data_IF_902038101281
#
_entry.id   IF_902038101281
#
_cell.length_a   1.000
_cell.length_b   1.000
_cell.length_c   1.000
_cell.angle_alpha   90.00
_cell.angle_beta   90.00
_cell.angle_gamma   90.00
#
_symmetry.space_group_name_H-M   'P 1'
#
loop_
_entity.id
_entity.type
_entity.pdbx_description
1 polymer ?
#
# COMPACT_ATOMS: atom_id res chain seq x y z
N UNK A 1 10.54 2.50 29.69
CA UNK A 1 9.60 3.31 29.23
C UNK A 1 8.36 2.59 28.26
N UNK A 2 6.73 2.42 28.95
CA UNK A 2 5.80 2.11 28.28
C UNK A 2 5.39 2.52 26.67
N UNK A 3 5.62 2.21 25.51
CA UNK A 3 5.28 2.78 24.86
C UNK A 3 3.62 3.16 24.62
N UNK A 4 3.14 4.36 24.64
CA UNK A 4 1.95 4.66 25.08
C UNK A 4 0.80 4.44 23.69
N UNK A 5 0.00 3.21 23.94
CA UNK A 5 -1.33 3.69 23.02
C UNK A 5 -1.97 4.95 22.12
N UNK A 6 -1.34 5.96 22.19
CA UNK A 6 -1.44 6.96 21.33
C UNK A 6 -0.63 7.04 19.90
N UNK A 7 0.30 6.18 20.43
CA UNK A 7 1.55 6.03 19.02
C UNK A 7 1.17 5.15 18.11
N UNK A 8 -0.15 4.42 18.45
CA UNK A 8 -0.57 3.66 17.38
C UNK A 8 -1.15 4.30 16.20
N UNK A 9 -0.46 5.02 14.95
CA UNK A 9 -1.21 5.75 13.75
C UNK A 9 -2.28 5.04 13.62
N UNK A 10 -3.34 6.05 13.12
CA UNK A 10 -4.54 5.44 12.70
C UNK A 10 -4.62 4.97 11.58
N UNK A 11 -3.45 3.76 10.61
CA UNK A 11 -3.31 3.14 9.85
C UNK A 11 -4.97 2.32 9.39
N UNK A 12 -5.70 2.07 10.49
CA UNK A 12 -7.09 1.43 10.73
C UNK A 12 -7.82 2.27 9.51
N UNK A 13 -8.32 3.22 9.18
CA UNK A 13 -9.33 4.15 8.64
C UNK A 13 -8.98 3.80 7.10
N UNK A 14 -7.05 4.03 6.57
CA UNK A 14 -7.11 4.02 5.38
C UNK A 14 -7.42 2.35 4.90
N UNK A 15 -6.93 1.74 5.60
CA UNK A 15 -7.48 -0.06 5.18
C UNK A 15 -9.17 -0.79 5.24
N UNK A 16 -10.14 0.22 5.99
CA UNK A 16 -11.27 0.20 5.89
C UNK A 16 -11.48 0.84 4.36
N UNK A 17 -10.71 2.23 4.64
CA UNK A 17 -11.39 2.57 2.94
C UNK A 17 -11.30 1.52 1.96
N UNK A 18 -9.73 1.10 2.08
CA UNK A 18 -9.46 -0.40 1.14
C UNK A 18 -10.97 -1.32 0.36
N UNK A 19 -11.25 -1.81 1.57
CA UNK A 19 -12.14 -2.40 1.58
C UNK A 19 -13.09 -2.08 1.27
N UNK A 20 -13.56 -0.71 1.56
CA UNK A 20 -14.91 -0.22 1.07
C UNK A 20 -14.78 -0.27 -0.69
N UNK A 21 -13.60 0.47 -0.61
CA UNK A 21 -13.60 0.72 -2.22
C UNK A 21 -13.90 -0.45 -3.56
N UNK A 22 -12.97 -1.57 -2.55
CA UNK A 22 -13.34 -3.01 -3.28
C UNK A 22 -14.69 -3.66 -3.05
N UNK A 23 -15.54 -3.31 -2.26
CA UNK A 23 -16.93 -3.62 -1.98
C UNK A 23 -17.70 -2.77 -3.19
N UNK A 24 -17.49 -1.55 -3.02
CA UNK A 24 -18.01 -0.98 -4.16
C UNK A 24 -18.11 -1.00 -5.70
N UNK A 25 -16.63 -2.36 -5.92
CA UNK A 25 -16.02 -2.15 -7.27
C UNK A 25 -17.14 -3.61 -7.39
N UNK A 26 -17.25 -4.42 -6.61
CA UNK A 26 -18.04 -5.52 -6.49
C UNK A 26 -19.28 -5.52 -7.17
N UNK A 27 -19.79 -4.24 -6.40
CA UNK A 27 -21.18 -3.69 -6.44
C UNK A 27 -21.31 -3.34 -7.98
N UNK A 28 -20.55 -2.69 -8.23
CA UNK A 28 -20.28 -2.24 -9.65
C UNK A 28 -20.37 -3.18 -11.08
N UNK A 29 -19.26 -4.34 -10.78
CA UNK A 29 -19.93 -4.91 -11.24
C UNK A 29 -21.01 -6.46 -11.60
N UNK A 30 -21.97 -6.35 -10.14
CA UNK A 30 -23.22 -6.81 -9.53
C UNK A 30 -24.09 -5.81 -10.96
N UNK A 31 -24.07 -4.53 -10.37
CA UNK A 31 -24.78 -3.77 -11.38
C UNK A 31 -24.66 -3.58 -13.01
N UNK A 32 -23.52 -4.09 -13.59
CA UNK A 32 -23.19 -3.85 -14.90
C UNK A 32 -23.87 -5.61 -15.60
N UNK A 33 -23.80 -6.63 -14.95
CA UNK A 33 -24.12 -7.67 -14.80
C UNK A 33 -25.95 -7.94 -14.65
N UNK A 34 -26.83 -7.02 -13.97
CA UNK A 34 -28.10 -6.34 -14.15
C UNK A 34 -28.39 -5.71 -15.30
N UNK A 35 -27.30 -4.86 -15.74
CA UNK A 35 -27.57 -3.68 -16.79
C UNK A 35 -27.63 -4.22 -18.39
N UNK A 36 -26.94 -5.75 -18.21
CA UNK A 36 -26.91 -6.49 -19.48
C UNK A 36 -28.11 -7.49 -19.62
N UNK A 37 -28.53 -7.93 -18.28
CA UNK A 37 -29.69 -8.92 -18.10
C UNK A 37 -30.88 -8.33 -18.63
N UNK A 38 -30.78 -6.77 -18.43
CA UNK A 38 -32.07 -6.15 -18.31
C UNK A 38 -32.44 -5.36 -19.57
N UNK A 39 -30.96 -4.96 -20.25
CA UNK A 39 -31.00 -4.33 -21.72
C UNK A 39 -31.18 -5.21 -22.53
N UNK A 40 -30.42 -6.73 -22.43
CA UNK A 40 -30.92 -8.00 -23.43
C UNK A 40 -32.38 -8.10 -23.06
N UNK A 41 -33.39 -7.92 -22.04
CA UNK A 41 -34.58 -8.50 -22.16
C UNK A 41 -35.62 -7.76 -22.75
N UNK A 42 -35.33 -6.03 -22.23
CA UNK A 42 -36.11 -5.26 -22.83
C UNK A 42 -35.96 -4.95 -24.33
N UNK A 43 -34.71 -4.36 -25.07
CA UNK A 43 -34.32 -4.26 -26.06
C UNK A 43 -33.53 -5.50 -27.28
N UNK A 44 -33.15 -6.88 -26.48
CA UNK A 44 -32.93 -7.67 -27.69
C UNK A 44 -31.75 -7.14 -28.09
N UNK A 45 -31.57 -7.64 -29.92
CA UNK A 45 -30.36 -7.41 -30.57
C UNK A 45 -30.08 -5.69 -30.32
N UNK A 46 -31.42 -4.70 -30.49
CA UNK A 46 -31.24 -3.44 -30.95
C UNK A 46 -29.96 -2.71 -29.53
N UNK A 47 -29.94 -3.78 -27.99
CA UNK A 47 -29.38 -3.28 -27.26
C UNK A 47 -27.67 -3.15 -27.60
N UNK A 48 -27.55 -3.99 -28.12
CA UNK A 48 -26.15 -4.36 -28.73
C UNK A 48 -24.81 -3.33 -28.84
N UNK A 49 -25.19 -2.04 -29.31
CA UNK A 49 -24.18 -1.26 -29.64
C UNK A 49 -24.53 -0.81 -28.31
N UNK A 50 -25.37 0.15 -27.82
CA UNK A 50 -25.27 0.87 -26.51
C UNK A 50 -24.69 0.03 -25.24
N UNK A 51 -25.06 -1.18 -24.94
CA UNK A 51 -24.61 -2.31 -24.34
C UNK A 51 -23.03 -1.86 -23.94
N UNK A 52 -22.18 -2.24 -25.36
CA UNK A 52 -21.05 -2.21 -25.74
C UNK A 52 -20.48 -1.22 -25.22
N UNK A 53 -20.88 0.10 -25.10
CA UNK A 53 -20.45 1.43 -24.76
C UNK A 53 -20.00 1.18 -23.17
N UNK A 54 -21.39 0.89 -22.67
CA UNK A 54 -21.97 1.21 -21.41
C UNK A 54 -21.36 -0.39 -20.45
N UNK A 55 -20.96 -1.03 -21.12
CA UNK A 55 -20.18 -2.54 -20.02
C UNK A 55 -18.51 -2.04 -20.39
N UNK A 56 -17.97 -1.30 -21.36
CA UNK A 56 -16.99 -1.46 -21.66
C UNK A 56 -16.59 0.06 -20.01
N UNK A 57 -16.63 1.19 -19.74
CA UNK A 57 -17.09 2.07 -19.64
C UNK A 57 -17.05 1.52 -17.50
N UNK A 58 -18.30 0.72 -17.80
CA UNK A 58 -18.23 0.16 -16.29
C UNK A 58 -16.92 -0.84 -15.81
N UNK A 59 -16.80 -1.35 -16.92
CA UNK A 59 -15.68 -2.60 -16.86
C UNK A 59 -14.22 -1.53 -16.22
N UNK A 60 -14.13 -0.60 -17.06
CA UNK A 60 -12.99 0.43 -16.59
C UNK A 60 -12.79 1.32 -15.13
N UNK A 61 -14.49 1.79 -14.89
CA UNK A 61 -14.64 1.62 -13.33
C UNK A 61 -14.43 1.28 -12.71
N UNK A 62 -14.83 0.01 -12.81
CA UNK A 62 -14.75 -1.10 -11.77
C UNK A 62 -13.49 -1.56 -11.50
N UNK A 63 -12.17 -1.64 -11.96
CA UNK A 63 -11.10 -2.10 -12.49
C UNK A 63 -10.54 -0.53 -11.67
N UNK A 64 -10.68 0.45 -12.24
CA UNK A 64 -10.22 1.84 -11.02
C UNK A 64 -10.51 1.69 -9.79
N UNK A 65 -11.50 1.39 -9.64
CA UNK A 65 -12.10 1.20 -8.10
C UNK A 65 -11.12 0.58 -7.13
N UNK A 66 -10.77 -0.79 -7.95
CA UNK A 66 -10.33 -2.20 -7.53
C UNK A 66 -9.01 -1.83 -7.18
N UNK A 67 -8.41 -0.93 -8.37
CA UNK A 67 -6.47 -1.01 -8.54
C UNK A 67 -6.60 0.36 -6.75
N UNK A 68 -7.71 1.19 -6.93
CA UNK A 68 -7.60 2.15 -5.89
C UNK A 68 -7.51 1.38 -4.63
N UNK A 69 -8.11 0.89 -4.55
CA UNK A 69 -8.45 -0.58 -3.22
C UNK A 69 -7.30 -0.80 -2.84
N UNK A 70 -6.46 -1.46 -3.79
CA UNK A 70 -5.49 -2.92 -3.83
C UNK A 70 -4.39 -1.73 -3.53
N UNK A 71 -3.92 -0.42 -4.68
CA UNK A 71 -3.30 0.88 -4.03
C UNK A 71 -3.00 1.38 -2.63
N UNK A 72 -4.16 1.35 -1.91
CA UNK A 72 -4.40 2.15 -0.88
C UNK A 72 -3.62 1.01 0.15
N UNK A 73 -3.79 -0.30 -0.21
CA UNK A 73 -3.09 -1.59 0.62
C UNK A 73 -1.71 -1.05 0.39
N UNK A 74 -1.35 -1.23 -0.64
CA UNK A 74 -0.33 -1.46 -0.52
C UNK A 74 0.92 -0.13 -0.32
N UNK A 75 0.01 0.86 -0.12
CA UNK A 75 0.55 2.19 0.28
C UNK A 75 0.49 2.32 1.97
N UNK A 76 -0.11 1.34 3.05
CA UNK A 76 -0.24 1.09 4.54
C UNK A 76 1.25 0.29 4.42
N UNK A 77 1.31 -0.99 3.61
CA UNK A 77 2.40 -1.86 4.23
C UNK A 77 3.66 -1.02 3.43
N UNK A 78 3.84 -0.08 2.44
CA UNK A 78 5.02 0.57 2.56
C UNK A 78 5.35 1.87 3.65
N UNK A 79 4.32 2.04 3.97
CA UNK A 79 4.12 2.04 5.53
C UNK A 79 4.91 2.10 6.81
N UNK A 80 4.49 0.77 6.78
CA UNK A 80 5.61 0.22 7.66
C UNK A 80 7.09 -0.06 7.26
N UNK A 81 7.15 -0.62 6.15
CA UNK A 81 8.58 -0.67 5.60
C UNK A 81 9.35 0.58 5.85
N UNK A 82 8.74 2.11 5.21
CA UNK A 82 9.20 3.21 5.62
C UNK A 82 9.82 3.66 7.24
N UNK A 83 9.17 3.20 7.90
CA UNK A 83 9.36 2.99 9.55
C UNK A 83 10.57 2.15 9.96
N UNK A 84 10.58 0.79 9.57
CA UNK A 84 11.68 0.05 9.71
C UNK A 84 12.72 0.40 9.26
N UNK A 85 12.77 1.01 8.29
CA UNK A 85 14.16 2.01 7.65
C UNK A 85 14.34 2.77 8.27
N UNK A 86 13.75 4.02 8.55
CA UNK A 86 13.87 5.14 9.80
C UNK A 86 14.98 4.72 10.83
N UNK A 87 13.86 3.48 11.45
CA UNK A 87 14.50 2.82 12.80
C UNK A 87 15.74 2.01 12.31
N UNK A 88 16.29 1.63 11.19
CA UNK A 88 17.89 0.92 10.97
C UNK A 88 18.40 2.19 10.88
N UNK A 89 18.47 2.92 9.89
CA UNK A 89 19.09 4.43 9.95
C UNK A 89 19.71 5.11 10.71
N UNK A 90 18.52 5.06 12.16
CA UNK A 90 18.61 6.14 13.29
C UNK A 90 19.74 5.29 14.25
N UNK A 91 19.92 3.66 14.09
CA UNK A 91 20.33 2.68 14.61
C UNK A 91 22.17 2.73 13.84
N UNK A 92 21.98 2.86 12.87
CA UNK A 92 23.42 2.68 11.78
C UNK A 92 23.91 4.52 12.12
N UNK A 93 23.45 5.44 12.28
CA UNK A 93 23.71 6.88 12.44
C UNK A 93 24.60 6.81 14.29
N UNK A 94 23.79 6.02 15.13
CA UNK A 94 24.13 5.89 16.57
C UNK A 94 25.55 5.42 16.80
N UNK A 95 25.57 3.84 15.65
CA UNK A 95 26.90 3.19 15.67
C UNK A 95 27.90 3.62 15.31
N UNK A 96 27.83 4.48 13.95
CA UNK A 96 29.24 4.87 13.37
C UNK A 96 29.47 6.17 14.47
N UNK A 97 28.47 6.89 15.38
CA UNK A 97 29.14 7.97 15.91
C UNK A 97 29.86 7.25 16.83
N UNK A 98 29.57 6.09 17.76
CA UNK A 98 29.91 5.20 18.71
C UNK A 98 31.30 4.15 18.49
N UNK A 99 32.47 4.93 17.16
CA UNK A 99 33.49 3.77 16.85
C UNK A 99 33.84 4.56 17.71
N UNK A 100 35.04 3.53 18.59
CA UNK A 100 35.69 4.45 19.51
C UNK A 100 37.30 4.30 18.20
N UNK A 101 37.66 5.46 18.18
CA UNK A 101 38.57 5.79 17.17
C UNK A 101 40.23 4.82 17.80
N UNK A 102 39.86 3.85 16.72
CA UNK A 102 41.31 3.06 17.36
C UNK A 102 42.32 3.71 17.11
N UNK A 103 43.04 4.06 18.95
CA UNK A 103 44.23 4.87 18.83
C UNK A 103 45.39 4.00 18.00
N UNK A 104 46.38 4.78 17.18
CA UNK A 104 46.90 4.20 16.66
C UNK A 104 48.14 3.05 18.11
N UNK A 105 47.71 1.91 17.67
CA UNK A 105 48.80 1.16 18.93
C UNK A 105 50.09 1.60 19.03
N UNK A 106 50.76 2.88 19.96
CA UNK A 106 52.00 2.81 19.64
C UNK A 106 53.28 1.21 19.91
N UNK A 107 53.52 1.23 18.60
CA UNK A 107 54.42 0.29 18.85
C UNK A 107 55.85 0.82 19.91
N UNK A 108 55.62 0.32 20.95
CA UNK A 108 57.08 0.28 21.41
C UNK A 108 58.11 -0.65 21.05
N UNK A 109 59.11 0.06 20.93
CA UNK A 109 60.35 -0.41 20.30
C UNK A 109 61.22 -1.20 21.24
N UNK A 110 61.36 -1.88 22.03
CA UNK A 110 61.90 -2.81 22.61
C UNK A 110 63.41 -2.60 22.33
N UNK A 111 64.41 -1.79 23.10
CA UNK A 111 65.76 -1.50 22.58
C UNK A 111 66.17 -2.87 22.77
N UNK A 112 67.38 -3.52 22.16
CA UNK A 112 68.20 -4.82 22.54
C UNK A 112 68.78 -4.65 23.82
N UNK A 113 68.84 -5.46 24.54
CA UNK A 113 69.58 -5.68 25.77
C UNK A 113 71.34 -5.81 25.44
#
# INVERSE_FOLDING_TARGET
>A
MPVRSADLEPYVGLGYLSKLFRFMAVVLLLLLVSEVITGLVAQGTAAIPTLLGEISRLIVLAGLLWGSGDLALLLIDMGHDLRATRILLGRQALHDDHQPKREPTKFVERAPR
#
